data_IF_148672230083
#
_entry.id   IF_148672230083
#
_cell.length_a   1.000
_cell.length_b   1.000
_cell.length_c   1.000
_cell.angle_alpha   90.00
_cell.angle_beta   90.00
_cell.angle_gamma   90.00
#
_symmetry.space_group_name_H-M   'P 1'
#
loop_
_entity.id
_entity.type
_entity.pdbx_description
1 polymer ?
#
# COMPACT_ATOMS: atom_id res chain seq x y z
N UNK A 1 -6.79 44.68 -12.25
CA UNK A 1 -7.63 44.06 -13.06
C UNK A 1 -6.87 43.14 -13.41
N UNK A 2 -5.43 42.21 -13.51
CA UNK A 2 -4.62 41.61 -13.73
C UNK A 2 -4.89 40.62 -12.70
N UNK A 3 -4.90 40.97 -11.17
CA UNK A 3 -4.71 40.71 -10.01
C UNK A 3 -5.76 39.93 -9.35
N UNK A 4 -6.96 40.74 -9.76
CA UNK A 4 -8.81 40.11 -9.50
C UNK A 4 -8.76 38.90 -10.44
N UNK A 5 -8.56 38.98 -11.75
CA UNK A 5 -8.90 37.88 -12.70
C UNK A 5 -7.80 36.42 -12.40
N UNK A 6 -6.76 36.71 -12.20
CA UNK A 6 -5.62 35.69 -11.50
C UNK A 6 -6.79 35.21 -10.47
N UNK A 7 -6.94 35.78 -8.95
CA UNK A 7 -7.63 35.35 -8.05
C UNK A 7 -9.29 34.60 -8.70
N UNK A 8 -9.81 35.32 -9.11
CA UNK A 8 -10.77 34.26 -9.43
C UNK A 8 -11.50 33.42 -10.64
N UNK A 9 -10.11 33.35 -11.21
CA UNK A 9 -9.60 32.12 -11.91
C UNK A 9 -9.04 31.04 -10.93
N UNK A 10 -8.15 31.17 -9.99
CA UNK A 10 -7.60 30.26 -8.82
C UNK A 10 -8.92 29.83 -7.98
N UNK A 11 -9.73 30.61 -7.41
CA UNK A 11 -10.83 30.29 -6.88
C UNK A 11 -11.75 29.20 -7.63
N UNK A 12 -12.02 29.48 -8.74
CA UNK A 12 -12.81 28.76 -9.62
C UNK A 12 -12.05 27.66 -9.75
N UNK A 13 -10.92 27.00 -10.06
CA UNK A 13 -10.21 26.05 -10.22
C UNK A 13 -10.45 25.12 -8.97
N UNK A 14 -9.99 25.89 -8.02
CA UNK A 14 -10.01 25.26 -6.53
C UNK A 14 -11.74 24.69 -6.25
N UNK A 15 -12.76 25.72 -6.55
CA UNK A 15 -13.96 25.25 -6.61
C UNK A 15 -14.08 23.75 -7.44
N UNK A 16 -13.69 23.66 -8.74
CA UNK A 16 -14.35 23.03 -9.46
C UNK A 16 -13.10 21.48 -8.84
N UNK A 17 -12.30 21.63 -8.56
CA UNK A 17 -11.47 20.61 -7.92
C UNK A 17 -12.11 20.00 -6.95
N UNK A 18 -12.50 20.45 -5.42
CA UNK A 18 -13.81 20.14 -4.41
C UNK A 18 -14.77 19.33 -4.75
N UNK A 19 -15.55 20.01 -5.55
CA UNK A 19 -16.68 19.29 -6.24
C UNK A 19 -16.36 18.48 -7.06
N UNK A 20 -15.14 18.20 -7.77
CA UNK A 20 -15.09 17.33 -8.37
C UNK A 20 -14.28 15.92 -7.91
N UNK A 21 -13.90 15.97 -6.34
CA UNK A 21 -13.49 15.34 -5.23
C UNK A 21 -14.74 14.89 -4.31
N UNK A 22 -15.72 15.50 -4.47
CA UNK A 22 -17.22 15.24 -3.86
C UNK A 22 -17.48 14.08 -4.77
N UNK A 23 -18.31 14.60 -5.92
CA UNK A 23 -18.50 13.76 -6.92
C UNK A 23 -17.91 12.50 -7.10
N UNK A 24 -16.48 12.11 -6.81
CA UNK A 24 -16.17 11.19 -6.95
C UNK A 24 -16.06 10.28 -5.58
N UNK A 25 -16.23 11.21 -4.31
CA UNK A 25 -16.20 10.36 -2.97
C UNK A 25 -17.42 9.66 -3.28
N UNK A 26 -18.82 10.43 -4.07
CA UNK A 26 -20.09 9.68 -3.80
C UNK A 26 -20.26 8.58 -4.82
N UNK A 27 -19.68 8.72 -5.85
CA UNK A 27 -19.60 7.58 -6.86
C UNK A 27 -18.67 6.38 -6.46
N UNK A 28 -17.43 6.16 -5.95
CA UNK A 28 -16.96 5.10 -4.48
C UNK A 28 -17.43 4.70 -3.92
N UNK A 29 -18.30 5.78 -3.24
CA UNK A 29 -19.18 5.20 -2.19
C UNK A 29 -20.27 4.14 -2.36
N UNK A 30 -21.01 4.77 -3.35
CA UNK A 30 -21.87 3.67 -4.15
C UNK A 30 -21.64 2.28 -4.86
N UNK A 31 -19.93 2.76 -5.38
CA UNK A 31 -20.06 1.58 -5.58
C UNK A 31 -19.00 0.30 -5.32
N UNK A 32 -18.40 0.80 -3.59
CA UNK A 32 -17.79 0.16 -2.39
C UNK A 32 -19.67 -0.73 -2.24
N UNK A 33 -20.32 -0.16 -2.15
CA UNK A 33 -21.99 -0.62 -1.32
C UNK A 33 -22.21 -2.14 -2.21
N UNK A 34 -21.84 -1.92 -3.53
CA UNK A 34 -22.60 -3.33 -3.85
C UNK A 34 -21.64 -4.60 -3.50
N UNK A 35 -20.33 -4.77 -3.96
CA UNK A 35 -19.88 -5.81 -3.37
C UNK A 35 -19.62 -5.89 -1.88
N UNK A 36 -20.03 -4.92 -1.15
CA UNK A 36 -19.95 -5.30 0.41
C UNK A 36 -21.54 -6.06 0.80
N UNK A 37 -22.42 -5.60 0.33
CA UNK A 37 -23.72 -6.11 0.52
C UNK A 37 -23.54 -7.26 -0.05
N UNK A 38 -23.04 -7.90 -1.15
CA UNK A 38 -23.00 -9.41 -1.37
C UNK A 38 -22.31 -10.23 -0.86
N UNK A 39 -20.96 -9.34 0.17
CA UNK A 39 -20.22 -9.98 1.31
C UNK A 39 -20.88 -10.39 2.07
N UNK A 40 -21.68 -9.36 2.73
CA UNK A 40 -22.75 -9.82 3.55
C UNK A 40 -23.25 -11.21 3.58
N UNK A 41 -24.42 -11.35 2.02
CA UNK A 41 -25.44 -12.22 1.71
C UNK A 41 -24.74 -13.10 2.32
N UNK A 42 -23.21 -13.67 0.95
CA UNK A 42 -22.53 -14.68 1.40
C UNK A 42 -22.14 -15.10 3.06
N UNK A 43 -21.96 -14.17 3.63
CA UNK A 43 -21.60 -14.73 5.11
C UNK A 43 -22.99 -14.74 5.74
N UNK A 44 -24.07 -14.49 5.76
CA UNK A 44 -25.07 -14.79 5.74
C UNK A 44 -26.03 -16.46 5.76
N UNK A 45 -25.75 -16.23 4.28
CA UNK A 45 -25.29 -18.21 4.31
C UNK A 45 -24.59 -19.03 4.22
N UNK A 46 -23.54 -18.63 5.12
CA UNK A 46 -22.56 -18.86 5.68
C UNK A 46 -22.32 -19.43 7.52
N UNK A 47 -23.02 -18.34 7.77
CA UNK A 47 -23.57 -18.31 9.17
C UNK A 47 -24.70 -19.03 9.83
N UNK A 48 -25.59 -18.74 8.89
CA UNK A 48 -26.92 -19.40 8.73
C UNK A 48 -26.86 -21.25 8.03
N UNK A 49 -25.91 -22.09 7.75
CA UNK A 49 -25.79 -22.72 6.98
C UNK A 49 -26.21 -23.45 6.22
N UNK A 50 -27.24 -22.38 5.13
CA UNK A 50 -27.67 -22.25 4.51
C UNK A 50 -27.08 -22.86 2.93
N UNK A 51 -26.16 -23.88 2.99
CA UNK A 51 -25.50 -24.98 2.02
C UNK A 51 -25.84 -26.08 1.99
N UNK A 52 -25.98 -26.77 0.71
CA UNK A 52 -26.13 -28.03 0.51
C UNK A 52 -24.89 -29.50 1.00
N UNK A 53 -23.94 -28.77 0.81
CA UNK A 53 -22.69 -29.74 0.76
C UNK A 53 -21.11 -28.52 1.13
N UNK A 54 -20.39 -29.66 1.48
CA UNK A 54 -18.48 -28.88 1.28
C UNK A 54 -17.79 -27.83 0.50
N UNK A 55 -18.34 -28.58 -0.77
CA UNK A 55 -17.90 -27.92 -1.90
C UNK A 55 -18.93 -26.48 -1.96
N UNK A 56 -20.08 -26.37 -1.96
CA UNK A 56 -21.46 -24.99 -1.97
C UNK A 56 -20.65 -24.12 -0.80
N UNK A 57 -20.03 -24.65 0.28
CA UNK A 57 -19.76 -24.17 1.48
C UNK A 57 -18.16 -23.49 1.03
N UNK A 58 -17.51 -23.78 0.45
CA UNK A 58 -16.16 -23.60 -0.07
C UNK A 58 -16.33 -22.50 -0.99
N UNK A 59 -16.99 -22.73 -1.87
CA UNK A 59 -17.27 -21.73 -2.93
C UNK A 59 -17.70 -20.51 -2.68
N UNK A 60 -18.94 -20.50 -1.41
CA UNK A 60 -19.38 -19.15 -0.97
C UNK A 60 -18.04 -18.20 0.04
N UNK A 61 -17.14 -19.12 0.81
CA UNK A 61 -15.76 -18.83 1.28
C UNK A 61 -15.02 -17.76 0.32
N UNK A 62 -15.12 -18.53 -0.63
CA UNK A 62 -14.05 -18.11 -2.14
C UNK A 62 -14.96 -16.77 -2.65
N UNK A 63 -16.04 -16.85 -2.77
CA UNK A 63 -17.12 -15.37 -3.57
C UNK A 63 -16.24 -14.26 -2.16
N UNK A 64 -16.96 -14.41 -1.03
CA UNK A 64 -16.41 -13.91 -0.14
C UNK A 64 -15.07 -13.20 0.00
N UNK A 65 -13.90 -13.94 -0.22
CA UNK A 65 -12.61 -13.41 -0.69
C UNK A 65 -12.17 -12.49 -1.52
N UNK A 66 -12.75 -12.90 -2.91
CA UNK A 66 -13.06 -12.05 -4.18
C UNK A 66 -14.16 -10.55 -3.75
N UNK A 67 -14.88 -10.55 -3.48
CA UNK A 67 -15.58 -9.24 -2.87
C UNK A 67 -14.49 -8.90 -1.65
N UNK A 68 -14.08 -8.99 -0.87
CA UNK A 68 -13.24 -8.33 0.52
C UNK A 68 -11.96 -8.10 -0.88
N UNK A 69 -11.30 -8.54 -1.60
CA UNK A 69 -10.27 -8.09 -2.26
C UNK A 69 -10.89 -7.04 -3.23
N UNK A 70 -12.15 -7.08 -3.72
CA UNK A 70 -12.76 -5.62 -4.24
C UNK A 70 -12.59 -4.43 -3.77
N UNK A 71 -13.72 -4.70 -2.28
CA UNK A 71 -13.44 -3.70 -1.28
C UNK A 71 -12.15 -2.98 -1.47
N UNK A 72 -11.07 -3.75 -1.21
CA UNK A 72 -9.79 -3.41 -0.56
C UNK A 72 -9.03 -2.46 -1.94
N UNK A 73 -9.52 -3.25 -3.07
CA UNK A 73 -8.52 -2.30 -4.74
C UNK A 73 -9.43 -1.25 -4.79
N UNK A 74 -10.70 -1.08 -4.33
CA UNK A 74 -11.51 0.83 -4.67
C UNK A 74 -11.18 1.05 -3.28
N UNK A 75 -11.05 0.90 -2.21
CA UNK A 75 -10.29 1.37 -1.09
C UNK A 75 -8.93 2.17 -1.40
N UNK A 76 -8.07 1.56 -2.02
CA UNK A 76 -6.85 1.70 -2.08
C UNK A 76 -6.91 2.89 -3.28
N UNK A 77 -7.68 2.61 -4.55
CA UNK A 77 -7.97 4.01 -5.31
C UNK A 77 -9.21 4.93 -4.93
N UNK A 78 -9.72 5.15 -4.36
CA UNK A 78 -10.10 6.12 -3.56
C UNK A 78 -8.58 6.65 -2.46
N UNK A 79 -8.41 6.10 -1.92
CA UNK A 79 -7.17 6.68 -1.38
C UNK A 79 -6.26 7.02 -2.16
N UNK A 80 -5.87 6.90 -2.81
CA UNK A 80 -4.90 7.54 -3.61
C UNK A 80 -5.13 8.44 -4.72
N UNK A 81 -6.52 8.26 -5.44
CA UNK A 81 -7.23 9.81 -5.54
C UNK A 81 -7.06 10.91 -4.08
N UNK A 82 -7.56 10.80 -3.37
CA UNK A 82 -7.82 11.47 -1.99
C UNK A 82 -6.05 12.00 -1.68
N UNK A 83 -5.02 11.28 -1.86
CA UNK A 83 -3.56 12.10 -1.82
C UNK A 83 -3.48 12.91 -3.47
N UNK A 84 -3.70 12.72 -3.95
CA UNK A 84 -3.87 13.14 -5.29
C UNK A 84 -4.03 14.78 -5.31
N UNK A 85 -5.46 14.80 -4.71
CA UNK A 85 -6.11 15.98 -4.53
C UNK A 85 -6.10 17.03 -3.15
N UNK A 86 -5.47 15.84 -1.98
CA UNK A 86 -5.26 16.61 -0.64
C UNK A 86 -4.14 17.54 -1.15
N UNK A 87 -4.34 18.95 -1.27
CA UNK A 87 -3.36 19.33 -0.81
C UNK A 87 -2.39 19.24 0.40
N UNK A 88 -0.94 19.74 -0.29
CA UNK A 88 0.20 19.08 0.76
C UNK A 88 0.10 19.28 2.40
N UNK A 89 -0.80 20.14 2.73
CA UNK A 89 -1.09 20.76 4.18
C UNK A 89 -1.58 19.99 4.98
N UNK A 90 -2.16 18.27 4.79
CA UNK A 90 -2.44 17.84 5.31
C UNK A 90 -1.48 16.59 6.08
N UNK A 91 -0.29 16.35 5.49
CA UNK A 91 0.90 15.29 5.20
C UNK A 91 1.59 15.34 6.66
N UNK A 92 1.48 15.36 7.54
CA UNK A 92 2.94 15.43 8.58
C UNK A 92 4.07 14.63 8.42
N UNK A 93 5.13 14.63 8.11
CA UNK A 93 6.20 14.38 8.28
C UNK A 93 6.60 14.17 9.22
N UNK A 94 7.35 13.18 10.01
CA UNK A 94 7.74 12.95 11.37
C UNK A 94 9.18 12.73 11.26
N UNK A 95 10.10 12.96 12.45
CA UNK A 95 11.31 12.47 11.95
C UNK A 95 11.07 10.50 12.89
N UNK A 96 11.28 9.89 12.21
CA UNK A 96 11.75 8.31 12.75
C UNK A 96 12.87 7.36 12.56
N UNK A 97 12.96 7.20 13.67
CA UNK A 97 14.15 6.33 14.21
C UNK A 97 14.40 5.31 13.40
N UNK A 98 15.50 4.58 13.98
CA UNK A 98 15.66 3.03 13.21
C UNK A 98 14.91 2.22 13.68
N UNK A 99 14.61 2.37 15.41
CA UNK A 99 13.60 1.46 16.11
C UNK A 99 12.30 1.39 15.64
N UNK A 100 11.95 2.40 15.51
CA UNK A 100 10.19 2.67 15.28
C UNK A 100 10.37 1.86 13.51
N UNK A 101 11.30 1.86 12.64
CA UNK A 101 11.18 1.31 11.41
C UNK A 101 11.17 -0.17 11.59
N UNK A 102 12.33 -0.59 12.28
CA UNK A 102 12.33 -1.94 12.52
C UNK A 102 11.19 -2.80 13.46
N UNK A 103 10.19 -2.18 14.47
CA UNK A 103 9.00 -2.76 15.04
C UNK A 103 8.08 -2.51 13.68
N UNK A 104 7.91 -1.57 13.14
CA UNK A 104 6.78 -1.66 11.48
C UNK A 104 7.49 -2.95 10.62
N UNK A 105 8.85 -3.56 10.36
CA UNK A 105 9.44 -4.01 9.40
C UNK A 105 9.04 -5.60 10.45
N UNK A 106 9.58 -5.68 11.83
CA UNK A 106 8.91 -7.44 12.66
C UNK A 106 7.60 -7.61 12.35
N UNK A 107 6.63 -6.29 12.29
CA UNK A 107 5.09 -6.65 11.97
C UNK A 107 4.76 -6.80 10.79
N UNK A 108 5.52 -6.50 9.55
CA UNK A 108 4.98 -6.81 8.19
C UNK A 108 5.23 -8.41 7.91
N UNK A 109 7.24 -8.34 8.88
CA UNK A 109 7.29 -9.73 8.42
C UNK A 109 6.34 -10.61 9.39
N UNK A 110 5.88 -10.91 10.63
CA UNK A 110 5.11 -11.64 11.28
C UNK A 110 3.92 -11.83 10.44
N UNK A 111 3.20 -11.36 9.70
CA UNK A 111 1.91 -11.21 8.63
C UNK A 111 2.52 -12.10 7.90
N UNK A 112 3.33 -11.81 7.25
CA UNK A 112 4.08 -12.71 6.14
C UNK A 112 4.64 -14.68 6.40
N UNK A 113 4.50 -14.60 7.64
CA UNK A 113 5.07 -16.11 8.60
C UNK A 113 3.60 -16.18 8.37
N UNK A 114 2.58 -15.57 9.46
CA UNK A 114 1.35 -16.48 9.62
C UNK A 114 0.93 -16.37 8.25
N UNK A 115 1.24 -16.07 6.89
CA UNK A 115 0.73 -16.22 5.67
C UNK A 115 1.55 -17.15 5.18
N UNK A 116 2.15 -17.93 6.16
CA UNK A 116 2.85 -19.07 5.51
C UNK A 116 4.31 -19.11 4.70
N UNK A 117 4.83 -17.89 4.62
CA UNK A 117 6.25 -17.45 4.19
C UNK A 117 7.05 -17.84 4.97
N UNK A 118 8.34 -18.16 4.42
CA UNK A 118 9.66 -17.98 4.98
C UNK A 118 10.29 -16.74 5.06
N UNK A 119 10.77 -16.40 5.68
CA UNK A 119 11.28 -14.92 5.92
C UNK A 119 12.68 -14.82 6.19
N UNK A 120 13.82 -14.20 5.72
CA UNK A 120 14.98 -14.09 5.83
C UNK A 120 15.08 -12.78 5.79
N UNK A 121 15.62 -12.23 7.19
CA UNK A 121 15.70 -10.50 7.69
C UNK A 121 17.34 -10.43 7.82
N UNK A 122 17.73 -9.67 7.05
CA UNK A 122 19.17 -9.02 6.50
C UNK A 122 18.92 -7.63 7.42
N UNK A 123 19.49 -6.79 8.13
CA UNK A 123 19.90 -5.46 8.97
C UNK A 123 20.92 -5.51 8.82
N UNK A 124 21.62 -4.49 7.88
CA UNK A 124 23.14 -3.97 7.75
C UNK A 124 23.18 -2.38 7.95
N UNK A 125 22.24 -2.10 8.65
CA UNK A 125 22.34 -0.50 8.73
C UNK A 125 22.73 0.39 9.71
N UNK A 126 23.34 1.34 9.48
CA UNK A 126 23.95 2.04 10.64
C UNK A 126 22.68 2.90 11.10
N UNK A 127 22.75 3.36 12.61
CA UNK A 127 21.56 4.33 12.59
C UNK A 127 21.25 5.26 11.82
N UNK A 128 19.79 5.04 12.34
CA UNK A 128 19.28 6.06 10.73
C UNK A 128 18.18 6.97 11.30
N UNK A 129 17.59 7.74 10.41
CA UNK A 129 16.63 8.64 10.62
C UNK A 129 16.37 9.10 9.29
N UNK A 130 14.76 8.67 9.14
CA UNK A 130 13.96 9.13 8.06
C UNK A 130 12.85 10.25 8.28
N UNK A 131 12.62 10.64 7.41
CA UNK A 131 11.53 11.92 7.32
C UNK A 131 9.86 10.67 7.15
N UNK A 132 8.90 10.81 7.62
CA UNK A 132 8.28 9.55 7.09
C UNK A 132 7.11 10.13 7.83
N UNK A 133 5.86 9.20 7.81
CA UNK A 133 4.68 9.45 7.52
C UNK A 133 3.70 8.05 8.48
N UNK A 134 3.73 7.88 9.59
CA UNK A 134 3.26 6.21 10.27
C UNK A 134 2.24 5.80 9.27
N UNK A 135 1.24 6.43 9.13
CA UNK A 135 0.12 5.58 8.05
C UNK A 135 0.13 5.38 6.94
N UNK A 136 1.62 6.44 6.33
CA UNK A 136 1.41 5.96 4.77
C UNK A 136 2.78 4.89 4.61
N UNK A 137 3.62 4.92 5.61
CA UNK A 137 4.26 3.56 5.59
C UNK A 137 3.61 2.25 5.73
N UNK A 138 2.34 2.79 7.06
CA UNK A 138 2.15 1.41 7.28
C UNK A 138 0.97 0.60 6.18
N UNK A 139 0.57 1.41 5.19
CA UNK A 139 -0.36 1.33 3.41
C UNK A 139 0.52 1.05 3.00
N UNK A 140 1.80 1.64 3.02
CA UNK A 140 2.95 0.59 1.79
C UNK A 140 3.27 -0.65 2.09
N UNK A 141 3.22 -1.08 3.44
CA UNK A 141 3.16 -2.46 4.25
C UNK A 141 2.33 -3.07 3.73
N UNK A 142 1.05 -2.77 3.69
CA UNK A 142 0.28 -3.94 3.66
C UNK A 142 -0.20 -3.96 2.16
N UNK A 143 -0.03 -2.91 1.24
CA UNK A 143 -0.09 -2.81 -0.25
C UNK A 143 0.98 -3.97 -0.57
N UNK A 144 2.41 -3.99 -0.07
CA UNK A 144 3.33 -5.00 -0.68
C UNK A 144 3.32 -6.27 -0.02
N UNK A 145 2.55 -6.33 1.19
CA UNK A 145 2.19 -7.78 1.87
C UNK A 145 1.05 -8.24 1.18
N UNK A 146 -0.05 -7.65 0.64
CA UNK A 146 -1.07 -8.02 -0.70
C UNK A 146 -0.37 -8.49 -1.76
N UNK A 147 1.09 -7.83 -2.39
CA UNK A 147 1.01 -8.62 -3.32
C UNK A 147 2.23 -9.60 -3.75
N UNK A 148 2.48 -9.52 -2.71
CA UNK A 148 3.62 -11.11 -1.81
C UNK A 148 2.48 -11.66 -1.63
N UNK A 149 1.09 -11.91 -0.84
CA UNK A 149 0.70 -13.04 -0.86
C UNK A 149 0.10 -13.32 -2.07
N UNK A 150 -0.53 -12.30 -2.83
CA UNK A 150 -0.82 -12.97 -4.11
C UNK A 150 -0.24 -13.27 -5.36
N UNK A 151 1.22 -13.39 -5.40
CA UNK A 151 1.81 -13.26 -6.14
C UNK A 151 3.30 -14.21 -5.83
N UNK A 152 3.48 -13.99 -4.90
CA UNK A 152 4.42 -14.58 -3.78
C UNK A 152 4.26 -16.48 -3.72
N UNK A 153 5.30 -16.79 -3.60
CA UNK A 153 5.49 -18.54 -3.78
C UNK A 153 5.86 -19.07 -2.32
N UNK A 154 6.77 -18.98 -1.76
CA UNK A 154 7.22 -19.51 -0.53
C UNK A 154 8.52 -18.60 0.58
N UNK A 155 9.41 -18.14 -0.40
CA UNK A 155 10.47 -17.03 0.51
C UNK A 155 10.39 -15.39 -0.22
N UNK A 156 10.50 -15.06 0.78
CA UNK A 156 10.80 -13.77 1.04
C UNK A 156 12.00 -12.99 2.38
N UNK A 157 12.78 -12.31 1.21
CA UNK A 157 14.16 -11.38 1.53
C UNK A 157 13.51 -10.41 2.39
N UNK A 158 13.91 -9.70 3.66
CA UNK A 158 13.89 -7.93 3.68
C UNK A 158 15.28 -7.88 4.08
N UNK A 159 15.81 -6.57 3.36
CA UNK A 159 17.07 -6.26 3.87
C UNK A 159 16.65 -4.45 3.95
N UNK A 160 18.02 -4.02 4.85
CA UNK A 160 17.69 -2.74 4.96
C UNK A 160 19.02 -2.32 4.90
N UNK A 161 19.39 -0.88 4.30
CA UNK A 161 20.90 -0.88 4.03
C UNK A 161 20.95 1.02 4.18
N UNK A 162 21.95 1.41 4.33
CA UNK A 162 22.40 2.40 4.71
C UNK A 162 23.43 2.87 3.74
N UNK A 163 22.93 3.51 2.65
CA UNK A 163 24.12 3.69 1.82
C UNK A 163 24.20 5.94 1.65
N UNK A 164 25.67 6.04 1.52
CA UNK A 164 25.79 7.43 2.04
C UNK A 164 24.79 8.45 2.42
N UNK A 165 23.58 8.66 1.85
CA UNK A 165 22.49 9.74 2.57
C UNK A 165 21.07 8.61 2.07
N UNK A 166 21.12 7.61 2.30
CA UNK A 166 19.58 7.04 1.77
C UNK A 166 20.08 5.90 2.73
N UNK A 167 18.45 5.65 3.00
CA UNK A 167 18.10 4.38 3.46
C UNK A 167 17.29 3.26 2.26
N UNK A 168 18.18 2.53 2.06
CA UNK A 168 17.11 1.69 1.30
C UNK A 168 16.84 0.22 1.70
N UNK A 169 15.47 0.04 1.64
CA UNK A 169 14.53 -0.96 2.25
C UNK A 169 13.93 -2.19 0.71
N UNK A 170 15.26 -3.26 0.93
CA UNK A 170 14.20 -3.65 -0.10
C UNK A 170 13.69 -5.19 -0.35
N UNK A 171 12.95 -5.89 -0.66
CA UNK A 171 11.70 -7.07 -0.21
C UNK A 171 12.06 -7.35 -2.02
N UNK A 172 12.40 -8.49 -1.19
CA UNK A 172 12.64 -9.24 -2.34
C UNK A 172 11.84 -11.17 -2.49
N UNK A 173 10.82 -11.60 -3.15
CA UNK A 173 10.08 -12.62 -2.89
C UNK A 173 10.30 -13.91 -3.87
N UNK A 174 9.92 -14.61 -4.47
CA UNK A 174 10.05 -15.78 -5.34
C UNK A 174 8.51 -15.61 -5.85
N UNK A 175 8.44 -15.58 -7.42
CA UNK A 175 7.20 -16.15 -7.91
C UNK A 175 6.13 -16.95 -8.08
N UNK A 176 5.06 -17.12 -8.04
CA UNK A 176 4.44 -18.75 -8.32
C UNK A 176 4.15 -18.56 -10.24
N UNK A 177 4.68 -20.06 -10.39
CA UNK A 177 4.65 -20.46 -11.63
C UNK A 177 3.63 -20.57 -12.63
N UNK A 178 2.41 -20.15 -12.07
CA UNK A 178 1.22 -19.85 -12.67
C UNK A 178 0.28 -18.56 -12.60
N UNK A 179 1.28 -17.54 -12.94
CA UNK A 179 0.15 -16.65 -12.82
C UNK A 179 -0.19 -15.81 -13.84
N UNK A 180 -1.48 -16.10 -14.69
CA UNK A 180 -1.99 -15.15 -16.01
C UNK A 180 -1.58 -13.95 -16.04
N UNK A 181 -0.51 -13.31 -16.78
CA UNK A 181 -0.35 -11.94 -16.73
C UNK A 181 -1.60 -11.30 -16.85
N UNK A 182 -3.06 -11.48 -16.87
CA UNK A 182 -3.68 -10.52 -17.21
C UNK A 182 -4.55 -10.04 -15.90
N UNK A 183 -3.94 -10.73 -14.41
CA UNK A 183 -4.87 -10.22 -13.46
C UNK A 183 -3.44 -9.16 -12.69
N UNK A 184 -2.62 -8.59 -12.96
CA UNK A 184 -2.07 -7.66 -12.70
C UNK A 184 -2.73 -6.19 -12.30
N UNK A 185 -3.22 -5.93 -11.98
CA UNK A 185 -3.49 -4.42 -11.68
C UNK A 185 -2.41 -3.84 -10.65
N UNK A 186 -1.54 -3.33 -11.11
CA UNK A 186 -0.34 -2.65 -10.94
C UNK A 186 -1.19 -0.90 -9.91
N UNK A 187 -1.92 -1.18 -9.30
CA UNK A 187 -2.91 -0.23 -8.95
C UNK A 187 -2.19 0.19 -7.48
N UNK A 188 -1.80 -1.04 -7.03
CA UNK A 188 -1.27 -1.37 -5.39
C UNK A 188 0.40 -0.66 -5.32
N UNK A 189 1.19 -0.71 -6.22
CA UNK A 189 2.17 0.16 -6.57
C UNK A 189 2.27 1.33 -7.17
N UNK A 190 1.00 1.79 -7.92
CA UNK A 190 1.22 2.90 -8.21
C UNK A 190 1.03 3.52 -7.05
N UNK A 191 -0.07 3.34 -6.01
CA UNK A 191 -0.19 3.94 -4.60
C UNK A 191 0.73 3.88 -3.88
N UNK A 192 1.57 2.78 -3.97
CA UNK A 192 3.00 2.65 -3.03
C UNK A 192 4.10 4.23 -3.58
N UNK A 193 3.89 4.15 -4.79
CA UNK A 193 4.92 5.14 -5.78
C UNK A 193 4.47 6.64 -5.00
N UNK A 194 3.42 6.72 -5.08
CA UNK A 194 2.32 8.20 -4.54
C UNK A 194 2.89 8.39 -2.96
N UNK A 195 2.54 7.57 -2.35
CA UNK A 195 2.80 7.53 -1.19
C UNK A 195 4.24 8.15 -0.61
N UNK A 196 4.96 7.15 -1.27
CA UNK A 196 6.62 7.31 -1.52
C UNK A 196 6.94 9.18 -1.63
N UNK A 197 6.20 9.43 -2.82
CA UNK A 197 6.47 10.71 -3.35
C UNK A 197 6.27 11.65 -2.51
N UNK A 198 5.35 11.80 -1.35
CA UNK A 198 5.13 12.37 -0.22
C UNK A 198 6.18 12.71 0.82
N UNK A 199 7.04 11.70 0.88
CA UNK A 199 7.96 11.09 1.98
C UNK A 199 9.37 11.67 1.05
N UNK A 200 9.25 12.36 0.26
CA UNK A 200 10.68 12.41 -0.77
C UNK A 200 11.48 10.93 -0.99
N UNK A 201 10.36 9.79 -0.96
CA UNK A 201 10.93 8.77 -1.35
C UNK A 201 10.58 8.12 -2.49
N UNK A 202 11.26 7.08 -2.91
CA UNK A 202 10.97 7.02 -4.34
C UNK A 202 11.06 5.19 -4.43
N UNK A 203 10.16 4.81 -5.40
CA UNK A 203 10.07 3.39 -5.59
C UNK A 203 10.61 2.67 -6.72
N UNK A 204 11.92 1.27 -6.44
CA UNK A 204 12.56 0.68 -7.59
C UNK A 204 11.66 -0.39 -8.03
N UNK A 205 11.83 -1.07 -8.62
CA UNK A 205 11.05 -2.26 -9.18
C UNK A 205 12.06 -3.17 -10.03
N UNK A 206 12.32 -4.45 -9.62
CA UNK A 206 12.68 -5.58 -10.66
C UNK A 206 12.24 -6.57 -10.78
N UNK A 207 12.24 -7.20 -12.01
CA UNK A 207 11.78 -8.68 -11.89
C UNK A 207 13.20 -8.97 -12.51
N UNK A 208 13.67 -9.96 -12.07
CA UNK A 208 14.83 -11.26 -12.50
C UNK A 208 14.38 -11.85 -12.33
N UNK A 209 14.55 -13.30 -13.66
CA UNK A 209 13.52 -14.59 -13.93
C UNK A 209 12.56 -14.36 -12.69
N UNK A 210 12.34 -15.85 -11.71
CA UNK A 210 11.56 -16.15 -10.68
C UNK A 210 11.17 -15.03 -9.51
N UNK A 211 12.49 -14.15 -9.38
CA UNK A 211 12.59 -13.64 -8.29
C UNK A 211 11.87 -11.89 -8.83
N UNK A 212 10.96 -11.09 -7.83
CA UNK A 212 10.18 -9.81 -7.58
C UNK A 212 11.20 -8.78 -7.00
N UNK A 213 11.40 -8.06 -6.80
CA UNK A 213 12.21 -6.83 -5.90
C UNK A 213 11.33 -5.85 -5.86
N UNK A 214 11.47 -5.10 -5.19
CA UNK A 214 10.79 -4.01 -4.46
C UNK A 214 12.01 -3.26 -3.74
N UNK A 215 12.46 -2.01 -4.11
CA UNK A 215 13.38 -0.88 -3.32
C UNK A 215 12.44 -0.18 -3.08
N UNK A 216 12.61 0.50 -1.57
CA UNK A 216 11.82 1.52 -1.45
C UNK A 216 13.41 2.67 -0.58
N UNK A 217 13.44 3.88 -1.26
CA UNK A 217 14.52 4.30 -0.97
C UNK A 217 14.59 5.85 -0.66
N UNK A 218 14.83 5.57 0.71
CA UNK A 218 14.20 6.88 1.52
C UNK A 218 16.15 7.82 1.60
N UNK A 219 15.26 9.42 1.85
CA UNK A 219 16.75 10.41 2.02
C UNK A 219 16.74 10.05 3.47
N UNK A 220 18.43 9.95 3.99
CA UNK A 220 18.33 10.07 5.47
C UNK A 220 18.47 11.28 6.09
N UNK A 221 17.85 12.05 7.08
CA UNK A 221 17.55 12.94 7.74
C UNK A 221 19.02 13.16 8.30
N UNK A 222 19.58 14.63 8.16
CA UNK A 222 20.81 14.83 9.30
C UNK A 222 20.57 15.49 10.30
N UNK A 223 19.24 15.55 10.87
CA UNK A 223 19.00 16.14 12.00
C UNK A 223 18.99 14.93 13.24
N UNK A 224 19.99 15.06 14.32
CA UNK A 224 20.11 14.06 15.33
C UNK A 224 21.07 13.30 14.97
N UNK A 225 21.80 12.81 13.99
CA UNK A 225 22.71 11.22 14.27
C UNK A 225 24.13 12.31 14.93
N UNK A 226 24.12 11.12 15.56
CA UNK A 226 25.82 11.14 16.14
C UNK A 226 26.94 11.72 15.49
N UNK A 227 27.27 12.79 15.63
CA UNK A 227 28.50 13.54 14.63
C UNK A 227 29.65 12.31 14.97
N UNK A 228 30.04 11.28 14.01
CA UNK A 228 31.27 10.76 13.97
C UNK A 228 32.83 11.29 14.15
#
# INVERSE_FOLDING_TARGET
NQLRSVLDENMRSEKEAKQANQDLVTAMSHDLRTPLTSLLGYLDILDMKIYKNEEERSEYIRKCKIKADQIKDMSDRLFTHFLIYAQDENIQLQLMDQDQVNVMLEAFGNELIDSGFEIQLLIDAKPFKIMAETSLLKRIFDNLLSNIRKYGSSQVEISLRCEEKQLCMCIKNDKKEDISKEESSHIGLKSVRKMLSYMNATLVIQEVEDIFIVQLVFPLSMDGLPKA
#
